data_IF_422049202383
#
_entry.id   IF_422049202383
#
_cell.length_a   1.000
_cell.length_b   1.000
_cell.length_c   1.000
_cell.angle_alpha   90.00
_cell.angle_beta   90.00
_cell.angle_gamma   90.00
#
_symmetry.space_group_name_H-M   'P 1'
#
loop_
_entity.id
_entity.type
_entity.pdbx_description
1 polymer ?
#
# COMPACT_ATOMS: atom_id res chain seq x y z
N UNK A 1 -0.87 -35.68 -13.63
CA UNK A 1 0.00 -35.57 -12.74
C UNK A 1 -0.20 -34.20 -12.21
N UNK A 2 -0.57 -33.11 -11.52
CA UNK A 2 -0.14 -32.19 -10.48
C UNK A 2 0.70 -31.83 -9.87
N UNK A 3 1.38 -30.94 -11.25
CA UNK A 3 2.88 -30.16 -10.57
C UNK A 3 2.39 -29.40 -9.10
N UNK A 4 2.76 -29.72 -8.42
CA UNK A 4 2.95 -28.83 -6.96
C UNK A 4 4.17 -28.06 -7.32
N UNK A 5 3.62 -27.30 -7.96
CA UNK A 5 4.55 -25.83 -8.08
C UNK A 5 4.50 -25.44 -6.74
N UNK A 6 5.89 -25.23 -6.11
CA UNK A 6 5.69 -24.45 -4.86
C UNK A 6 5.72 -23.09 -5.43
N UNK A 7 4.44 -22.15 -5.11
CA UNK A 7 3.63 -20.97 -5.01
C UNK A 7 5.29 -19.82 -5.14
N UNK A 8 6.17 -20.41 -4.26
CA UNK A 8 7.55 -19.68 -3.47
C UNK A 8 8.93 -19.87 -4.82
N UNK A 9 8.62 -20.97 -5.56
CA UNK A 9 9.76 -21.81 -6.85
C UNK A 9 10.16 -20.16 -7.32
N UNK A 10 8.88 -19.35 -7.62
CA UNK A 10 9.60 -18.70 -8.99
C UNK A 10 9.31 -17.05 -8.95
N UNK A 11 9.30 -17.08 -7.18
CA UNK A 11 9.84 -15.69 -6.76
C UNK A 11 11.25 -14.93 -7.03
N UNK A 12 11.81 -13.75 -7.57
CA UNK A 12 12.71 -12.78 -7.21
C UNK A 12 13.16 -12.89 -5.99
N UNK A 13 13.76 -13.65 -5.65
CA UNK A 13 14.05 -12.74 -3.71
C UNK A 13 15.24 -12.17 -3.79
N UNK A 14 15.72 -11.71 -5.06
CA UNK A 14 16.44 -10.11 -5.12
C UNK A 14 15.46 -9.00 -4.65
N UNK A 15 14.69 -9.21 -5.89
CA UNK A 15 13.85 -7.94 -5.85
C UNK A 15 12.89 -7.69 -4.38
N UNK A 16 12.45 -9.22 -3.86
CA UNK A 16 11.87 -8.79 -2.85
C UNK A 16 13.12 -8.32 -1.68
N UNK A 17 14.34 -8.85 -0.98
CA UNK A 17 15.27 -7.81 -0.75
C UNK A 17 15.64 -6.77 -0.96
N UNK A 18 15.30 -6.21 -2.07
CA UNK A 18 15.63 -4.62 -2.55
C UNK A 18 14.35 -3.77 -2.43
N UNK A 19 13.58 -4.24 -2.21
CA UNK A 19 12.27 -4.33 -1.71
C UNK A 19 12.22 -3.45 -0.25
N UNK A 20 12.37 -4.57 0.62
CA UNK A 20 12.05 -4.75 2.15
C UNK A 20 13.33 -3.82 2.19
N UNK A 21 14.46 -3.51 2.07
CA UNK A 21 15.54 -2.48 2.31
C UNK A 21 14.83 -1.48 2.41
N UNK A 22 14.61 -0.75 0.57
CA UNK A 22 13.70 0.15 0.72
C UNK A 22 12.59 0.64 1.89
N UNK A 23 12.23 -0.18 1.94
CA UNK A 23 11.32 0.24 2.69
C UNK A 23 11.54 0.14 4.69
N UNK A 24 12.40 -0.40 4.86
CA UNK A 24 13.13 0.02 6.11
C UNK A 24 13.96 0.84 6.02
N UNK A 25 14.42 1.48 5.09
CA UNK A 25 15.72 2.84 5.02
C UNK A 25 14.50 4.03 4.42
N UNK A 26 12.83 4.14 4.03
CA UNK A 26 12.11 4.65 4.27
C UNK A 26 11.26 5.05 4.96
N UNK A 27 11.38 3.95 6.13
CA UNK A 27 10.69 3.72 7.37
C UNK A 27 11.65 4.80 8.77
N UNK A 28 13.20 4.10 8.21
CA UNK A 28 13.84 4.78 9.35
C UNK A 28 14.31 6.10 8.80
N UNK A 29 14.18 6.82 7.73
CA UNK A 29 14.33 8.28 7.61
C UNK A 29 12.76 9.08 7.83
N UNK A 30 11.60 8.40 7.48
CA UNK A 30 10.52 9.25 8.20
C UNK A 30 10.72 9.65 9.96
N UNK A 31 11.24 8.62 10.71
CA UNK A 31 11.14 8.11 11.36
C UNK A 31 12.16 9.55 12.19
N UNK A 32 13.98 9.19 11.20
CA UNK A 32 14.81 11.05 11.71
C UNK A 32 14.04 12.24 11.63
N UNK A 33 13.02 12.78 10.71
CA UNK A 33 12.37 13.60 10.09
C UNK A 33 12.22 14.08 10.87
N UNK A 34 10.66 13.19 11.30
CA UNK A 34 10.11 13.73 12.72
C UNK A 34 10.21 13.08 13.88
N UNK A 35 11.63 13.21 14.10
CA UNK A 35 11.65 12.86 15.62
C UNK A 35 11.76 13.85 17.02
N UNK A 36 10.71 13.65 17.65
CA UNK A 36 10.87 14.56 18.83
C UNK A 36 11.34 13.79 19.99
N UNK A 37 11.22 13.95 21.08
CA UNK A 37 12.39 13.55 22.46
C UNK A 37 11.17 13.65 23.35
N UNK A 38 9.77 13.88 23.49
CA UNK A 38 8.95 13.63 24.37
C UNK A 38 8.43 12.58 23.38
N UNK A 39 8.17 12.24 22.60
CA UNK A 39 7.51 11.01 21.83
C UNK A 39 8.09 10.12 20.80
N UNK A 40 9.47 9.39 21.72
CA UNK A 40 11.05 8.64 21.33
C UNK A 40 10.24 7.34 20.90
N UNK A 41 9.21 6.85 21.38
CA UNK A 41 8.77 5.95 20.89
C UNK A 41 8.27 5.57 19.25
N UNK A 42 9.32 4.63 17.92
CA UNK A 42 9.07 4.66 16.79
C UNK A 42 7.77 3.69 16.58
N UNK A 43 7.33 3.16 17.16
CA UNK A 43 5.72 2.57 17.78
C UNK A 43 4.58 3.37 17.84
N UNK A 44 4.91 4.66 18.03
CA UNK A 44 3.18 5.54 17.91
C UNK A 44 2.58 6.00 16.91
N UNK A 45 1.86 5.48 16.93
CA UNK A 45 0.53 5.68 16.23
C UNK A 45 0.26 7.07 15.78
N UNK A 46 0.26 7.82 16.80
CA UNK A 46 -0.46 9.54 16.50
C UNK A 46 0.64 10.32 15.79
N UNK A 47 1.90 9.70 15.35
CA UNK A 47 3.00 10.02 14.67
C UNK A 47 2.70 9.58 12.74
N UNK A 48 3.68 10.19 12.42
CA UNK A 48 3.96 9.73 10.90
C UNK A 48 4.32 8.63 10.72
N UNK A 49 5.41 7.95 11.53
CA UNK A 49 6.45 6.93 11.69
C UNK A 49 5.21 5.76 12.06
N UNK A 50 4.68 5.95 12.33
CA UNK A 50 3.83 4.50 13.51
C UNK A 50 2.42 4.38 12.41
N UNK A 51 2.21 5.61 11.72
CA UNK A 51 1.44 5.35 10.73
C UNK A 51 2.16 4.30 9.40
N UNK A 52 3.03 4.67 9.10
CA UNK A 52 3.67 4.01 8.12
C UNK A 52 4.03 2.74 8.94
N UNK A 53 4.28 2.72 9.60
CA UNK A 53 4.52 0.88 10.26
C UNK A 53 2.60 0.14 9.57
N UNK A 54 1.66 0.31 9.53
CA UNK A 54 0.25 -0.10 9.55
C UNK A 54 0.25 -0.39 7.97
N UNK A 55 0.91 0.53 6.98
CA UNK A 55 0.90 0.68 5.54
C UNK A 55 2.15 -0.86 5.50
N UNK A 56 3.27 -0.19 5.76
CA UNK A 56 4.15 -1.22 5.64
C UNK A 56 3.15 -2.80 5.98
N UNK A 57 2.76 -2.95 7.16
CA UNK A 57 1.98 -4.16 7.45
C UNK A 57 0.85 -4.14 6.48
N UNK A 58 0.23 -3.50 6.31
CA UNK A 58 -0.90 -3.76 5.40
C UNK A 58 -0.68 -4.15 3.91
N UNK A 59 0.56 -3.68 3.42
CA UNK A 59 1.14 -3.95 2.06
C UNK A 59 1.85 -5.36 2.26
N UNK A 60 2.64 -5.74 3.36
CA UNK A 60 3.23 -7.00 3.33
C UNK A 60 1.77 -8.16 3.24
N UNK A 61 0.92 -8.04 3.85
CA UNK A 61 -0.71 -8.76 4.09
C UNK A 61 -1.23 -9.19 2.65
N UNK A 62 -1.02 -7.74 1.73
CA UNK A 62 -1.92 -7.80 0.79
C UNK A 62 -0.99 -8.63 -0.33
N UNK A 63 0.22 -8.44 -0.39
CA UNK A 63 1.71 -8.59 -1.03
C UNK A 63 1.30 -10.25 -0.88
N UNK A 64 0.96 -11.06 -0.01
CA UNK A 64 0.99 -12.57 0.31
C UNK A 64 -0.80 -12.69 -0.11
N UNK A 65 -1.39 -12.26 -0.03
CA UNK A 65 -2.48 -12.30 -0.62
C UNK A 65 -2.61 -12.26 -2.05
N UNK A 66 -1.63 -11.64 -3.03
CA UNK A 66 -1.66 -11.08 -4.08
C UNK A 66 -0.61 -12.75 -4.89
N UNK A 67 -0.12 -12.98 -4.01
CA UNK A 67 0.73 -13.97 -3.90
C UNK A 67 0.54 -15.36 -4.03
N UNK A 68 -0.70 -15.81 -3.42
CA UNK A 68 -1.67 -16.73 -3.18
C UNK A 68 -2.92 -16.73 -4.00
N UNK A 69 -3.30 -15.78 -4.73
CA UNK A 69 -4.38 -15.71 -6.53
C UNK A 69 -3.82 -16.07 -7.41
N UNK A 70 -4.47 -16.71 -7.92
CA UNK A 70 -4.80 -17.13 -9.51
C UNK A 70 -4.20 -15.99 -10.64
N UNK A 71 -3.33 -16.27 -11.36
CA UNK A 71 -3.57 -14.91 -12.35
C UNK A 71 -4.87 -14.42 -13.13
N UNK A 72 -5.44 -15.86 -13.31
CA UNK A 72 -6.88 -15.45 -14.02
C UNK A 72 -8.05 -14.40 -13.23
N UNK A 73 -7.65 -14.52 -12.27
CA UNK A 73 -8.56 -13.51 -11.18
C UNK A 73 -8.30 -12.16 -11.62
N UNK A 74 -7.35 -11.58 -11.95
CA UNK A 74 -6.63 -10.09 -12.43
C UNK A 74 -6.94 -10.02 -13.73
N UNK A 75 -7.30 -11.65 -14.20
CA UNK A 75 -7.28 -11.24 -16.40
C UNK A 75 -9.07 -10.79 -16.24
N UNK A 76 -9.75 -11.51 -15.05
CA UNK A 76 -11.23 -11.94 -15.33
C UNK A 76 -12.00 -10.60 -14.62
N UNK A 77 -11.07 -9.77 -13.96
CA UNK A 77 -11.68 -8.29 -13.32
C UNK A 77 -11.21 -7.50 -13.98
N UNK A 78 -10.15 -7.54 -14.88
CA UNK A 78 -9.26 -6.47 -15.73
C UNK A 78 -10.28 -4.95 -16.26
N UNK A 79 -11.44 -5.67 -17.03
CA UNK A 79 -12.50 -4.74 -16.92
C UNK A 79 -13.22 -4.11 -16.22
N UNK A 80 -14.06 -5.30 -15.01
CA UNK A 80 -14.53 -4.93 -13.81
C UNK A 80 -13.71 -3.42 -12.88
N UNK A 81 -12.25 -3.80 -12.67
CA UNK A 81 -11.46 -3.01 -11.83
C UNK A 81 -10.97 -1.69 -12.92
N UNK A 82 -10.92 -1.65 -14.02
CA UNK A 82 -10.46 -0.32 -15.43
C UNK A 82 -11.66 0.38 -14.82
N UNK A 83 -13.04 0.18 -14.97
CA UNK A 83 -14.26 0.99 -14.84
C UNK A 83 -14.64 1.24 -13.79
N UNK A 84 -14.56 0.69 -12.38
CA UNK A 84 -14.11 1.18 -11.45
C UNK A 84 -13.52 1.70 -11.32
N UNK A 85 -12.29 2.10 -11.55
CA UNK A 85 -11.42 2.97 -11.48
C UNK A 85 -11.70 4.11 -11.83
N UNK A 86 -12.38 3.95 -13.24
CA UNK A 86 -13.15 5.34 -14.15
C UNK A 86 -14.24 5.94 -13.22
N UNK A 87 -14.92 5.58 -12.43
CA UNK A 87 -15.44 5.58 -11.80
C UNK A 87 -15.04 6.31 -10.95
N UNK A 88 -14.50 6.33 -10.08
CA UNK A 88 -13.46 6.40 -8.98
C UNK A 88 -13.19 7.85 -9.34
N UNK A 89 -12.29 7.73 -10.68
CA UNK A 89 -11.61 9.52 -11.33
C UNK A 89 -12.74 10.23 -11.59
N UNK A 90 -13.94 9.73 -11.58
CA UNK A 90 -14.97 11.04 -11.79
C UNK A 90 -15.36 11.68 -10.43
N UNK A 91 -15.65 10.01 -9.69
CA UNK A 91 -16.13 10.64 -8.36
C UNK A 91 -14.99 11.44 -7.76
N UNK A 92 -13.96 11.72 -7.85
CA UNK A 92 -13.28 12.30 -7.11
C UNK A 92 -13.01 13.92 -7.34
N UNK A 93 -13.61 14.42 -8.67
CA UNK A 93 -13.42 15.39 -8.85
C UNK A 93 -15.30 16.05 -8.22
N UNK A 94 -16.05 15.25 -7.71
CA UNK A 94 -17.29 15.59 -7.17
C UNK A 94 -17.58 15.54 -5.59
N UNK A 95 -16.54 14.61 -5.13
CA UNK A 95 -16.68 14.10 -3.57
C UNK A 95 -14.98 14.08 -3.10
N UNK A 96 -14.25 14.17 -3.92
CA UNK A 96 -12.93 14.16 -3.27
C UNK A 96 -12.29 15.48 -2.53
N UNK A 97 -11.90 15.02 -1.03
CA UNK A 97 -10.98 16.81 -0.65
C UNK A 97 -10.23 17.30 -1.54
N UNK A 98 -10.12 18.59 -1.09
CA UNK A 98 -9.33 19.17 -1.86
C UNK A 98 -8.13 19.02 -0.81
N UNK A 99 -6.59 19.22 -1.36
CA UNK A 99 -5.24 18.65 -0.65
C UNK A 99 -4.28 19.15 -1.72
N UNK A 100 -3.24 20.39 -1.21
CA UNK A 100 -2.60 21.12 -1.74
C UNK A 100 -3.52 21.76 -3.36
N UNK A 101 -4.29 21.91 -3.18
CA UNK A 101 -5.03 22.55 -4.52
C UNK A 101 -5.68 22.00 -5.37
N UNK A 102 -5.52 20.84 -5.54
CA UNK A 102 -5.76 19.67 -5.90
C UNK A 102 -7.18 18.84 -5.38
N UNK A 103 -8.00 18.03 -5.80
CA UNK A 103 -8.78 17.04 -5.64
C UNK A 103 -8.67 15.71 -6.58
N UNK A 104 -7.96 14.96 -5.44
CA UNK A 104 -7.55 13.74 -5.49
C UNK A 104 -7.23 12.22 -4.66
N UNK A 105 -8.22 12.52 -3.33
CA UNK A 105 -8.39 11.93 -2.61
C UNK A 105 -9.46 11.50 -1.42
N UNK A 106 -10.26 10.65 -2.02
CA UNK A 106 -11.40 10.48 -1.03
C UNK A 106 -11.04 10.41 0.36
N UNK A 107 -11.61 11.16 1.43
CA UNK A 107 -11.02 11.20 2.74
C UNK A 107 -12.23 10.08 3.29
N UNK A 108 -11.55 9.05 4.40
CA UNK A 108 -12.94 8.44 5.24
C UNK A 108 -12.28 8.45 6.42
N UNK A 109 -12.75 8.80 7.04
CA UNK A 109 -12.03 9.18 8.47
C UNK A 109 -10.62 9.54 8.74
N UNK A 110 -9.85 8.35 9.17
CA UNK A 110 -8.05 9.29 9.83
C UNK A 110 -7.56 8.21 8.46
N UNK A 111 -8.70 7.28 7.40
CA UNK A 111 -8.09 7.24 5.93
C UNK A 111 -7.69 8.28 4.53
N UNK A 112 -7.38 7.62 4.00
CA UNK A 112 -7.39 8.70 2.62
C UNK A 112 -6.65 7.56 1.82
N UNK A 113 -8.02 7.62 0.78
CA UNK A 113 -7.64 6.47 -0.69
C UNK A 113 -7.64 7.19 -2.21
N UNK A 114 -6.67 7.32 -2.63
CA UNK A 114 -6.48 7.23 -3.94
C UNK A 114 -7.08 6.77 -5.19
N UNK A 115 -8.05 7.46 -5.85
CA UNK A 115 -8.72 6.77 -6.79
C UNK A 115 -7.48 6.31 -7.88
#
# INVERSE_FOLDING_TARGET
>A
MRENRSVFANIDWFLVLLYLLLILMGWGNIYAAVFNEENSSIMDMSQEYGRQLIWILTSLFLAILILFTDGKIFQALAYPIYFVSLLTLLGVLLFGKEVAGARSWFAIGSFSLQP
#
